data_IF_555988985715
#
_entry.id   IF_555988985715
#
_cell.length_a   1.000
_cell.length_b   1.000
_cell.length_c   1.000
_cell.angle_alpha   90.00
_cell.angle_beta   90.00
_cell.angle_gamma   90.00
#
_symmetry.space_group_name_H-M   'P 1'
#
loop_
_entity.id
_entity.type
_entity.pdbx_description
1 polymer ?
#
# COMPACT_ATOMS: atom_id res chain seq x y z
N UNK A 1 1.76 37.45 -11.57
CA UNK A 1 2.04 36.45 -12.66
C UNK A 1 2.93 35.39 -12.12
N UNK A 2 2.41 33.90 -11.78
CA UNK A 2 2.59 32.93 -11.23
C UNK A 2 3.37 32.36 -12.54
N UNK A 3 4.60 31.57 -12.97
CA UNK A 3 5.17 30.56 -13.51
C UNK A 3 4.41 29.52 -13.00
N UNK A 4 3.60 29.16 -14.56
CA UNK A 4 3.03 27.66 -14.22
C UNK A 4 4.46 26.49 -14.14
N UNK A 5 5.10 25.97 -13.75
CA UNK A 5 6.15 25.22 -13.51
C UNK A 5 5.89 24.08 -14.56
N UNK A 6 6.39 24.54 -15.78
CA UNK A 6 6.23 23.54 -16.81
C UNK A 6 6.70 22.04 -16.04
N UNK A 7 6.10 21.45 -16.38
CA UNK A 7 5.77 19.71 -16.44
C UNK A 7 6.75 19.00 -16.66
N UNK A 8 7.93 18.61 -15.98
CA UNK A 8 9.13 18.00 -16.73
C UNK A 8 9.16 16.74 -17.15
N UNK A 9 9.27 16.46 -18.68
CA UNK A 9 9.28 15.59 -19.05
C UNK A 9 9.55 14.12 -18.12
N UNK A 10 8.24 13.53 -17.76
CA UNK A 10 8.81 11.87 -17.11
C UNK A 10 9.83 10.98 -17.13
N UNK A 11 11.09 10.97 -16.29
CA UNK A 11 12.24 10.32 -16.90
C UNK A 11 12.03 9.09 -17.63
N UNK A 12 12.35 8.73 -18.62
CA UNK A 12 12.55 7.25 -19.54
C UNK A 12 12.37 6.33 -18.89
N UNK A 13 13.00 6.46 -17.54
CA UNK A 13 12.77 4.73 -16.56
C UNK A 13 11.99 4.77 -16.16
N UNK A 14 11.05 5.67 -15.63
CA UNK A 14 9.47 5.75 -15.06
C UNK A 14 8.71 5.46 -16.07
N UNK A 15 9.02 5.71 -17.53
CA UNK A 15 7.99 5.61 -18.46
C UNK A 15 8.48 3.80 -18.73
N UNK A 16 9.42 3.63 -18.39
CA UNK A 16 9.86 1.99 -19.09
C UNK A 16 9.38 1.12 -18.03
N UNK A 17 9.53 1.94 -16.62
CA UNK A 17 9.16 1.13 -15.66
C UNK A 17 7.39 0.49 -15.59
N UNK A 18 6.67 2.04 -15.79
CA UNK A 18 5.34 1.70 -15.83
C UNK A 18 4.81 1.38 -16.96
N UNK A 19 5.12 1.11 -18.32
CA UNK A 19 4.88 0.32 -19.00
C UNK A 19 5.37 -1.08 -18.81
N UNK A 20 6.14 -1.37 -17.99
CA UNK A 20 6.20 -3.20 -17.52
C UNK A 20 5.67 -3.76 -16.70
N UNK A 21 5.52 -2.62 -15.99
CA UNK A 21 3.73 -2.98 -14.77
C UNK A 21 2.61 -2.88 -15.46
N UNK A 22 2.27 -2.13 -16.17
CA UNK A 22 0.77 -2.51 -17.05
C UNK A 22 0.96 -3.76 -17.79
N UNK A 23 2.28 -4.11 -18.44
CA UNK A 23 2.32 -5.66 -19.25
C UNK A 23 2.17 -6.81 -18.37
N UNK A 24 2.52 -6.66 -17.14
CA UNK A 24 2.52 -7.75 -16.08
C UNK A 24 0.85 -8.13 -15.61
N UNK A 25 0.35 -6.55 -15.33
CA UNK A 25 -1.10 -6.62 -15.19
C UNK A 25 -1.78 -7.58 -16.39
N UNK A 26 -1.96 -6.87 -17.44
CA UNK A 26 -2.64 -7.33 -18.70
C UNK A 26 -2.13 -9.18 -19.11
N UNK A 27 -1.25 -9.27 -18.68
CA UNK A 27 -0.70 -10.51 -18.98
C UNK A 27 -1.34 -11.48 -18.23
N UNK A 28 -1.68 -11.25 -16.17
CA UNK A 28 -2.62 -11.95 -15.60
C UNK A 28 -3.81 -11.84 -15.59
N UNK A 29 -4.17 -10.89 -16.18
CA UNK A 29 -6.06 -10.50 -16.58
C UNK A 29 -6.16 -11.41 -18.22
N UNK A 30 -5.28 -11.63 -18.97
CA UNK A 30 -4.99 -12.58 -19.89
C UNK A 30 -5.23 -13.93 -20.02
N UNK A 31 -4.60 -14.15 -18.31
CA UNK A 31 -4.57 -16.13 -17.92
C UNK A 31 -5.98 -16.78 -17.01
N UNK A 32 -7.03 -15.83 -17.72
CA UNK A 32 -8.20 -16.20 -16.96
C UNK A 32 -8.42 -16.35 -15.25
N UNK A 33 -9.45 -16.53 -14.73
CA UNK A 33 -9.91 -16.07 -13.36
C UNK A 33 -9.50 -17.63 -12.50
N UNK A 34 -8.80 -18.87 -12.19
CA UNK A 34 -8.09 -19.92 -11.97
C UNK A 34 -6.87 -19.42 -11.74
N UNK A 35 -6.16 -18.83 -12.77
CA UNK A 35 -4.87 -18.48 -12.41
C UNK A 35 -4.90 -16.98 -11.35
N UNK A 36 -5.29 -16.14 -12.17
CA UNK A 36 -6.00 -14.79 -11.45
C UNK A 36 -6.11 -15.05 -9.68
N UNK A 37 -7.10 -16.00 -9.57
CA UNK A 37 -7.25 -16.68 -7.83
C UNK A 37 -5.47 -16.92 -7.53
N UNK A 38 -4.71 -17.78 -8.11
CA UNK A 38 -3.47 -18.38 -7.41
C UNK A 38 -2.57 -16.64 -7.04
N UNK A 39 -2.37 -16.12 -8.34
CA UNK A 39 -1.42 -14.85 -8.37
C UNK A 39 -2.13 -14.18 -7.26
N UNK A 40 -3.36 -13.46 -6.99
CA UNK A 40 -3.95 -12.41 -6.01
C UNK A 40 -3.70 -13.29 -4.77
N UNK A 41 -3.78 -14.18 -4.69
CA UNK A 41 -3.58 -14.60 -3.41
C UNK A 41 -1.83 -14.25 -3.33
N UNK A 42 -0.81 -14.99 -4.01
CA UNK A 42 0.56 -14.66 -3.74
C UNK A 42 0.78 -12.97 -3.43
N UNK A 43 -0.23 -11.81 -4.08
CA UNK A 43 0.04 -10.68 -3.79
C UNK A 43 -0.52 -10.40 -2.42
N UNK A 44 -1.45 -11.09 -2.32
CA UNK A 44 -1.66 -10.55 -0.84
C UNK A 44 -0.71 -11.42 0.29
N UNK A 45 -0.10 -12.52 0.62
CA UNK A 45 0.35 -12.63 1.07
C UNK A 45 2.04 -12.47 1.18
N UNK A 46 2.18 -12.24 -0.61
CA UNK A 46 4.01 -12.01 -0.27
C UNK A 46 4.10 -10.72 0.44
N UNK A 47 3.21 -9.49 0.36
CA UNK A 47 3.40 -8.10 1.50
C UNK A 47 3.47 -8.60 2.77
N UNK A 48 3.01 -9.75 3.35
CA UNK A 48 2.64 -10.08 4.66
C UNK A 48 3.97 -10.97 5.01
N UNK A 49 4.11 -11.25 3.92
CA UNK A 49 5.97 -11.86 4.11
C UNK A 49 6.89 -11.14 4.53
N UNK A 50 6.89 -9.85 3.91
CA UNK A 50 8.36 -8.99 3.41
C UNK A 50 8.20 -8.36 4.71
N UNK A 51 6.86 -8.11 5.25
CA UNK A 51 6.35 -7.26 6.29
C UNK A 51 6.89 -7.73 7.84
N UNK A 52 6.70 -9.02 7.26
CA UNK A 52 7.70 -9.87 9.00
C UNK A 52 9.02 -9.95 9.14
N UNK A 53 9.55 -10.14 7.77
CA UNK A 53 10.84 -10.10 7.17
C UNK A 53 11.60 -8.99 7.93
N UNK A 54 11.25 -7.77 7.36
CA UNK A 54 11.51 -6.25 7.39
C UNK A 54 11.45 -6.32 9.26
N UNK A 55 10.27 -6.83 9.91
CA UNK A 55 9.96 -6.39 11.18
C UNK A 55 11.20 -7.48 11.69
N UNK A 56 11.43 -8.82 11.85
CA UNK A 56 12.47 -9.76 12.40
C UNK A 56 13.82 -9.25 12.33
N UNK A 57 14.32 -8.52 10.98
CA UNK A 57 15.65 -7.52 10.72
C UNK A 57 15.33 -6.58 11.67
N UNK A 58 14.60 -5.71 11.42
CA UNK A 58 14.65 -4.36 12.42
C UNK A 58 15.05 -4.76 14.34
N UNK A 59 14.16 -6.15 14.42
CA UNK A 59 14.43 -6.81 15.85
C UNK A 59 16.17 -7.18 15.95
N UNK A 60 16.19 -8.12 15.33
CA UNK A 60 17.42 -8.06 15.34
C UNK A 60 19.15 -7.04 15.11
N UNK A 61 18.30 -5.96 14.29
CA UNK A 61 19.04 -4.97 14.18
C UNK A 61 19.41 -3.89 15.02
N UNK A 62 18.52 -3.40 15.64
CA UNK A 62 17.66 -2.40 16.40
C UNK A 62 17.40 -2.66 17.60
N UNK A 63 17.22 -3.85 18.10
CA UNK A 63 16.84 -4.91 19.09
C UNK A 63 15.54 -5.15 19.66
N UNK A 64 15.02 -5.89 19.91
CA UNK A 64 13.56 -6.46 20.57
C UNK A 64 12.84 -5.35 21.25
N UNK A 65 13.64 -4.84 22.73
CA UNK A 65 13.12 -3.58 23.15
C UNK A 65 12.62 -2.39 22.58
N UNK A 66 13.57 -1.78 21.61
CA UNK A 66 13.92 -0.51 20.86
C UNK A 66 12.54 -0.57 19.70
N UNK A 67 12.62 -1.98 18.96
CA UNK A 67 11.49 -2.12 18.57
C UNK A 67 10.03 -2.01 18.86
N UNK A 68 10.30 -3.02 19.96
CA UNK A 68 9.05 -2.68 20.68
C UNK A 68 8.54 -1.34 20.99
N UNK A 69 9.32 -0.70 21.50
CA UNK A 69 9.10 1.04 22.13
C UNK A 69 9.18 1.69 20.89
N UNK A 70 9.12 1.92 19.01
CA UNK A 70 8.48 2.38 18.86
C UNK A 70 7.76 1.85 18.10
N UNK A 71 6.82 0.86 18.01
CA UNK A 71 5.79 0.57 17.65
C UNK A 71 4.95 0.73 18.93
N UNK A 72 5.13 0.75 19.95
CA UNK A 72 3.94 0.97 21.17
C UNK A 72 3.73 2.93 20.88
N UNK A 73 5.46 3.52 20.94
CA UNK A 73 4.77 5.24 20.61
C UNK A 73 4.03 5.48 19.10
N UNK A 74 4.41 4.62 18.23
CA UNK A 74 3.48 4.90 17.32
C UNK A 74 2.13 4.45 17.46
N UNK A 75 1.35 3.82 18.14
CA UNK A 75 0.63 3.54 18.93
C UNK A 75 -0.07 4.83 19.99
N UNK A 76 0.89 5.00 20.56
CA UNK A 76 0.65 6.13 21.33
C UNK A 76 -0.72 7.10 20.78
N UNK A 77 -1.99 7.62 21.73
CA UNK A 77 -2.90 7.81 21.71
C UNK A 77 -2.74 9.49 21.90
N UNK A 78 -2.44 10.54 20.98
CA UNK A 78 -2.42 11.64 20.68
C UNK A 78 -3.86 12.20 20.99
N UNK A 79 -4.47 12.58 22.10
CA UNK A 79 -5.88 12.82 22.05
C UNK A 79 -6.16 14.11 21.62
N UNK A 80 -5.62 15.36 21.58
CA UNK A 80 -5.35 16.40 20.71
C UNK A 80 -5.74 15.96 19.50
N UNK A 81 -5.15 15.46 18.76
CA UNK A 81 -5.41 15.05 17.30
C UNK A 81 -6.74 14.64 17.11
N UNK A 82 -6.89 13.17 17.96
CA UNK A 82 -8.37 12.98 17.76
C UNK A 82 -9.15 13.47 17.38
N UNK A 83 -9.24 14.84 18.40
CA UNK A 83 -10.65 15.52 18.25
C UNK A 83 -10.82 16.37 17.35
N UNK A 84 -9.54 16.29 16.60
CA UNK A 84 -9.52 17.17 15.01
C UNK A 84 -10.53 16.59 14.16
N UNK A 85 -10.90 18.15 13.60
CA UNK A 85 -12.45 17.43 12.24
C UNK A 85 -11.25 17.10 11.03
N UNK A 86 -10.07 17.00 10.94
CA UNK A 86 -9.19 16.66 10.15
C UNK A 86 -8.61 15.30 10.55
N UNK A 87 -8.33 14.64 11.22
CA UNK A 87 -8.41 13.17 11.38
C UNK A 87 -9.22 12.53 10.97
N UNK A 88 -10.99 12.76 11.94
CA UNK A 88 -11.96 12.15 11.00
C UNK A 88 -12.23 11.87 10.15
N UNK A 89 -11.68 12.73 9.15
CA UNK A 89 -11.49 13.18 7.25
C UNK A 89 -11.20 12.26 7.45
N UNK A 90 -9.89 12.17 7.94
CA UNK A 90 -8.53 11.01 7.09
C UNK A 90 -9.24 9.80 6.89
N UNK A 91 -9.81 9.39 8.19
CA UNK A 91 -9.90 8.34 9.25
C UNK A 91 -10.93 7.93 7.84
N UNK A 92 -12.04 8.71 7.80
CA UNK A 92 -13.35 8.01 7.11
C UNK A 92 -12.70 7.68 5.61
N UNK A 93 -11.80 8.76 5.03
CA UNK A 93 -11.89 8.53 3.69
C UNK A 93 -10.56 7.33 3.62
N UNK A 94 -9.80 6.80 4.14
CA UNK A 94 -9.02 5.62 4.60
C UNK A 94 -10.06 4.58 4.88
N UNK A 95 -11.12 4.36 5.35
CA UNK A 95 -11.94 3.36 5.46
C UNK A 95 -12.59 3.08 3.63
N UNK A 96 -13.02 4.44 3.36
CA UNK A 96 -13.62 4.62 2.57
C UNK A 96 -12.71 3.91 1.44
N UNK A 97 -11.65 4.46 1.41
CA UNK A 97 -10.78 3.45 0.16
C UNK A 97 -10.42 2.03 0.30
N UNK A 98 -9.95 1.67 1.60
CA UNK A 98 -9.72 0.46 1.90
C UNK A 98 -10.99 -0.39 1.58
N UNK A 99 -12.35 -0.05 2.13
CA UNK A 99 -13.10 -1.10 2.02
C UNK A 99 -13.76 -1.17 0.33
N UNK A 100 -13.45 0.14 -0.12
CA UNK A 100 -14.19 0.16 -1.58
C UNK A 100 -13.08 -0.81 -2.61
N UNK A 101 -11.55 -1.00 -2.16
CA UNK A 101 -10.33 -1.89 -2.32
C UNK A 101 -10.84 -3.13 -2.57
N UNK A 102 -11.46 -3.21 -1.35
CA UNK A 102 -11.93 -4.70 -0.57
C UNK A 102 -13.22 -5.74 -1.32
N UNK A 103 -13.88 -4.63 -1.95
CA UNK A 103 -15.20 -5.13 -2.55
C UNK A 103 -14.78 -5.11 -3.87
N UNK A 104 -14.19 -4.32 -4.51
CA UNK A 104 -13.62 -4.15 -6.23
C UNK A 104 -12.86 -5.59 -6.11
N UNK A 105 -12.03 -6.17 -5.28
CA UNK A 105 -11.09 -7.52 -5.27
C UNK A 105 -12.11 -8.38 -4.69
N UNK A 106 -13.44 -8.44 -3.67
CA UNK A 106 -13.70 -9.50 -3.43
C UNK A 106 -15.90 -9.46 -4.39
N UNK A 107 -15.61 -8.86 -5.12
CA UNK A 107 -16.91 -8.69 -6.28
C UNK A 107 -16.27 -9.84 -7.13
N UNK A 108 -17.01 -11.02 -7.60
CA UNK A 108 -17.03 -11.58 -8.06
C UNK A 108 -17.75 -10.70 -9.65
N UNK A 109 -16.75 -10.79 -10.75
CA UNK A 109 -17.27 -10.01 -11.95
C UNK A 109 -18.49 -11.45 -12.75
N UNK A 110 -20.09 -10.73 -12.40
CA UNK A 110 -20.67 -11.20 -12.83
C UNK A 110 -20.22 -10.66 -14.34
#
# INVERSE_FOLDING_TARGET
MEKIRKQGTPGAFYIASATLAQAIVAVIAMLGMRIYAKIARFIVIFPLICFTACTIYAMCYAGLWNTIGSIAEGFSPNRQEFMSIESWSVAALHVCFSHCFLLLISSPMM
#
